data_IF_145841248726
#
_entry.id   IF_145841248726
#
_cell.length_a   1.000
_cell.length_b   1.000
_cell.length_c   1.000
_cell.angle_alpha   90.00
_cell.angle_beta   90.00
_cell.angle_gamma   90.00
#
_symmetry.space_group_name_H-M   'P 1'
#
loop_
_entity.id
_entity.type
_entity.pdbx_description
1 polymer ?
#
# COMPACT_ATOMS: atom_id res chain seq x y z
N UNK A 1 -44.34 -53.26 0.53
CA UNK A 1 -45.16 -51.83 -0.17
C UNK A 1 -43.92 -51.30 -0.96
N UNK A 2 -43.44 -51.68 -1.98
CA UNK A 2 -44.39 -51.15 -3.40
C UNK A 2 -44.23 -49.52 -3.13
N UNK A 3 -43.38 -48.97 -4.04
CA UNK A 3 -43.78 -48.31 -5.20
C UNK A 3 -42.58 -47.16 -5.52
N UNK A 4 -42.05 -47.34 -6.89
CA UNK A 4 -42.03 -46.62 -8.34
C UNK A 4 -41.68 -45.28 -8.12
N UNK A 5 -40.81 -44.49 -8.18
CA UNK A 5 -40.73 -44.38 -10.48
C UNK A 5 -39.66 -43.93 -10.51
N UNK A 6 -39.50 -44.80 -11.84
CA UNK A 6 -38.53 -44.07 -13.21
C UNK A 6 -39.24 -43.49 -13.86
N UNK A 7 -38.36 -42.64 -14.93
CA UNK A 7 -38.43 -41.20 -15.71
C UNK A 7 -37.17 -41.27 -16.51
N UNK A 8 -36.19 -42.17 -17.59
CA UNK A 8 -37.18 -41.89 -18.72
C UNK A 8 -37.00 -40.46 -19.48
N UNK A 9 -36.69 -40.41 -20.56
CA UNK A 9 -36.30 -39.88 -21.47
C UNK A 9 -36.28 -38.40 -22.14
N UNK A 10 -35.55 -37.59 -22.55
CA UNK A 10 -36.16 -36.79 -24.07
C UNK A 10 -34.67 -36.59 -24.76
N UNK A 11 -34.11 -37.08 -25.34
CA UNK A 11 -33.78 -36.88 -26.74
C UNK A 11 -33.90 -35.41 -27.52
N UNK A 12 -32.98 -35.72 -28.18
CA UNK A 12 -32.41 -34.84 -29.74
C UNK A 12 -32.87 -33.60 -30.35
N UNK A 13 -32.37 -32.89 -30.74
CA UNK A 13 -33.14 -32.07 -31.62
C UNK A 13 -32.19 -31.13 -31.97
N UNK A 14 -31.16 -31.03 -32.73
CA UNK A 14 -31.05 -30.46 -34.38
C UNK A 14 -32.22 -29.25 -34.88
N UNK A 15 -31.42 -28.33 -35.11
CA UNK A 15 -31.74 -27.36 -36.28
C UNK A 15 -30.82 -26.62 -36.78
N UNK A 16 -29.87 -26.82 -37.97
CA UNK A 16 -29.44 -25.65 -38.12
C UNK A 16 -29.90 -24.59 -38.59
N UNK A 17 -28.98 -22.91 -38.99
CA UNK A 17 -30.11 -22.17 -39.39
C UNK A 17 -28.37 -21.68 -40.32
N UNK A 18 -27.97 -21.41 -41.21
CA UNK A 18 -27.60 -20.99 -42.31
C UNK A 18 -28.16 -19.70 -42.51
N UNK A 19 -28.03 -17.86 -41.97
CA UNK A 19 -28.13 -17.22 -42.65
C UNK A 19 -27.31 -16.23 -42.71
N UNK A 20 -26.42 -15.40 -43.34
CA UNK A 20 -26.90 -15.52 -44.74
C UNK A 20 -25.84 -14.56 -45.93
N UNK A 21 -25.22 -14.65 -46.51
CA UNK A 21 -24.09 -13.75 -47.24
C UNK A 21 -25.20 -12.73 -47.97
N UNK A 22 -25.24 -11.25 -47.37
CA UNK A 22 -25.26 -10.45 -48.20
C UNK A 22 -24.16 -9.62 -48.62
N UNK A 23 -24.17 -9.61 -49.90
CA UNK A 23 -23.36 -8.29 -50.64
C UNK A 23 -24.58 -7.68 -50.54
N UNK A 24 -23.91 -6.40 -50.35
CA UNK A 24 -24.74 -4.95 -50.69
C UNK A 24 -23.37 -4.01 -50.82
N UNK A 25 -23.52 -3.50 -52.19
CA UNK A 25 -23.09 -2.23 -52.91
C UNK A 25 -21.44 -1.73 -52.74
N UNK A 26 -20.50 -1.36 -52.55
CA UNK A 26 -19.79 -0.65 -53.07
C UNK A 26 -20.53 1.19 -53.06
N UNK A 27 -20.40 1.58 -51.95
CA UNK A 27 -20.76 3.00 -52.15
C UNK A 27 -19.77 3.60 -52.48
N UNK A 28 -19.74 4.54 -53.59
CA UNK A 28 -19.14 5.52 -54.45
C UNK A 28 -19.11 6.35 -53.16
N UNK A 29 -17.88 6.34 -53.03
CA UNK A 29 -17.22 7.51 -52.81
C UNK A 29 -17.70 9.13 -53.21
N UNK A 30 -18.37 9.47 -52.67
CA UNK A 30 -19.12 11.31 -53.35
C UNK A 30 -17.66 11.87 -52.29
N UNK A 31 -16.81 12.75 -53.17
CA UNK A 31 -15.78 13.72 -52.77
C UNK A 31 -16.36 14.72 -51.93
N UNK A 32 -17.06 15.06 -51.06
CA UNK A 32 -17.55 16.34 -50.78
C UNK A 32 -16.00 16.92 -49.93
N UNK A 33 -15.68 18.04 -51.32
CA UNK A 33 -14.84 19.07 -51.53
C UNK A 33 -15.04 19.83 -49.46
N UNK A 34 -14.64 19.10 -48.26
CA UNK A 34 -15.04 19.70 -46.97
C UNK A 34 -13.68 21.19 -47.35
N UNK A 35 -14.65 22.20 -47.53
CA UNK A 35 -14.41 23.43 -47.44
C UNK A 35 -14.03 23.62 -45.76
N UNK A 36 -12.66 24.26 -45.61
CA UNK A 36 -11.60 24.18 -44.34
C UNK A 36 -11.97 25.72 -43.88
N UNK A 37 -12.60 25.06 -42.98
CA UNK A 37 -13.29 26.48 -41.76
C UNK A 37 -12.05 26.72 -41.41
N UNK A 38 -10.92 27.89 -41.93
CA UNK A 38 -9.74 27.86 -41.47
C UNK A 38 -10.01 28.70 -39.46
N UNK A 39 -9.95 27.66 -39.10
CA UNK A 39 -9.84 28.01 -37.54
C UNK A 39 -8.72 28.71 -37.27
N UNK A 40 -8.93 29.91 -36.83
CA UNK A 40 -7.29 30.42 -37.00
C UNK A 40 -7.11 30.19 -35.08
N UNK A 41 -6.30 29.21 -35.84
CA UNK A 41 -5.01 28.75 -34.89
C UNK A 41 -4.20 29.86 -33.98
N UNK A 42 -4.87 30.39 -32.98
CA UNK A 42 -3.95 31.32 -31.96
C UNK A 42 -2.73 30.68 -31.77
N UNK A 43 -1.51 31.30 -31.72
CA UNK A 43 -0.04 30.69 -31.60
C UNK A 43 0.20 30.89 -29.89
N UNK A 44 -0.40 29.45 -29.44
CA UNK A 44 0.20 28.90 -27.73
C UNK A 44 1.56 28.69 -28.21
N UNK A 45 1.89 29.93 -27.45
CA UNK A 45 3.60 29.33 -27.18
C UNK A 45 3.70 28.28 -26.68
N UNK A 46 4.83 27.46 -26.95
CA UNK A 46 5.30 26.35 -26.34
C UNK A 46 5.33 26.13 -24.88
N UNK A 47 4.13 25.49 -24.01
CA UNK A 47 4.24 25.07 -22.79
C UNK A 47 5.73 23.82 -22.75
N UNK A 48 6.39 24.29 -21.90
CA UNK A 48 7.36 23.24 -21.22
C UNK A 48 6.61 22.22 -20.63
N UNK A 49 7.18 21.17 -21.05
CA UNK A 49 7.14 19.45 -21.26
C UNK A 49 6.49 19.08 -20.03
N UNK A 50 7.34 20.33 -19.15
CA UNK A 50 7.25 19.85 -17.14
C UNK A 50 6.23 20.61 -17.13
N UNK A 51 5.66 21.37 -17.55
CA UNK A 51 4.20 22.14 -16.83
C UNK A 51 3.21 21.28 -16.52
N UNK A 52 2.81 21.06 -15.26
CA UNK A 52 1.75 20.63 -14.88
C UNK A 52 0.64 20.73 -16.17
N UNK A 53 -0.21 20.59 -16.35
CA UNK A 53 -1.53 20.25 -17.18
C UNK A 53 -2.19 20.21 -16.06
N UNK A 54 -3.34 21.82 -16.17
CA UNK A 54 -4.10 21.94 -14.93
C UNK A 54 -4.85 20.52 -14.80
N UNK A 55 -5.10 19.78 -13.89
CA UNK A 55 -5.99 19.11 -13.53
C UNK A 55 -7.26 19.58 -12.93
N UNK A 56 -8.56 18.73 -13.52
CA UNK A 56 -10.23 19.58 -13.36
C UNK A 56 -9.80 19.70 -11.65
N UNK A 57 -9.21 19.35 -10.77
CA UNK A 57 -9.12 19.40 -9.42
C UNK A 57 -8.84 20.76 -9.45
N UNK A 58 -7.75 21.24 -9.72
CA UNK A 58 -6.94 23.36 -10.04
C UNK A 58 -8.11 23.54 -10.66
N UNK A 59 -8.65 23.54 -11.22
CA UNK A 59 -9.46 24.28 -12.47
C UNK A 59 -11.04 24.52 -11.24
N UNK A 60 -11.23 22.98 -10.77
CA UNK A 60 -12.43 23.63 -9.27
C UNK A 60 -11.94 24.52 -8.45
N UNK A 61 -10.71 25.11 -8.12
CA UNK A 61 -10.15 25.37 -6.46
C UNK A 61 -9.67 24.70 -5.60
N UNK A 62 -9.99 23.30 -5.52
CA UNK A 62 -10.41 22.39 -4.19
C UNK A 62 -9.12 22.47 -3.53
N UNK A 63 -9.10 23.40 -2.40
CA UNK A 63 -8.20 23.55 -1.51
C UNK A 63 -7.72 22.60 -0.63
N UNK A 64 -8.04 21.03 -0.95
CA UNK A 64 -7.79 19.72 -0.65
C UNK A 64 -8.94 19.72 0.37
N UNK A 65 -10.14 20.42 0.40
CA UNK A 65 -11.43 20.44 1.48
C UNK A 65 -12.45 19.97 -0.17
N UNK A 66 -13.04 19.28 -0.12
CA UNK A 66 -14.25 18.70 -1.12
C UNK A 66 -14.88 19.30 -0.93
N UNK A 67 -15.71 19.72 -1.72
CA UNK A 67 -17.05 20.85 -1.59
C UNK A 67 -17.90 19.45 -1.32
N UNK A 68 -18.79 20.43 0.09
CA UNK A 68 -19.71 19.51 0.71
C UNK A 68 -21.08 18.72 -0.08
N UNK A 69 -21.10 19.29 -1.05
CA UNK A 69 -21.82 19.05 -2.35
C UNK A 69 -21.65 17.62 -3.28
N UNK A 70 -22.32 16.99 -3.57
CA UNK A 70 -21.51 15.94 -4.15
C UNK A 70 -22.30 16.27 -5.60
N UNK A 71 -22.43 16.66 -6.16
CA UNK A 71 -23.10 17.05 -7.44
C UNK A 71 -22.16 17.66 -8.15
N UNK A 72 -21.00 18.78 -7.54
CA UNK A 72 -20.32 19.76 -8.08
C UNK A 72 -19.45 19.10 -8.16
N UNK A 73 -18.65 17.30 -8.05
CA UNK A 73 -18.10 17.10 -7.82
C UNK A 73 -17.78 15.79 -9.20
N UNK A 74 -19.11 15.58 -10.17
CA UNK A 74 -19.15 15.15 -11.01
C UNK A 74 -19.49 13.66 -10.31
N UNK A 75 -20.06 13.88 -9.14
CA UNK A 75 -19.90 11.79 -8.80
C UNK A 75 -21.20 11.19 -9.46
N UNK A 76 -21.06 10.22 -9.90
CA UNK A 76 -21.82 9.54 -10.58
C UNK A 76 -22.67 8.46 -9.20
N UNK A 77 -23.68 8.70 -8.57
CA UNK A 77 -24.19 7.83 -7.86
C UNK A 77 -25.41 8.27 -7.30
N UNK A 78 -26.73 7.09 -6.81
CA UNK A 78 -27.79 7.80 -6.39
C UNK A 78 -28.11 7.61 -4.43
N UNK A 79 -27.35 7.13 -3.66
CA UNK A 79 -27.20 6.91 -2.26
C UNK A 79 -26.79 7.94 -1.86
N UNK A 80 -27.16 8.88 -1.20
CA UNK A 80 -26.29 10.15 -0.02
C UNK A 80 -25.48 8.88 1.39
N UNK A 81 -24.40 8.85 0.81
CA UNK A 81 -23.65 8.75 2.23
C UNK A 81 -22.73 9.42 2.89
N UNK A 82 -22.58 9.72 4.29
CA UNK A 82 -22.09 11.20 4.87
C UNK A 82 -21.13 10.00 6.15
N UNK A 83 -19.90 10.52 5.80
CA UNK A 83 -18.90 10.41 6.43
C UNK A 83 -19.25 11.38 7.66
N UNK A 84 -19.12 10.84 9.09
CA UNK A 84 -18.72 11.74 9.93
C UNK A 84 -16.83 11.37 10.70
N UNK A 85 -16.15 12.52 10.88
CA UNK A 85 -15.04 12.06 11.38
C UNK A 85 -14.96 13.21 12.46
N UNK A 86 -15.85 12.71 13.47
CA UNK A 86 -15.51 14.02 14.74
C UNK A 86 -16.41 15.05 14.17
N UNK A 87 -15.68 16.29 14.07
CA UNK A 87 -16.05 17.27 13.83
C UNK A 87 -17.04 17.89 12.52
N UNK A 88 -15.88 17.01 11.31
CA UNK A 88 -15.73 17.28 9.82
C UNK A 88 -16.96 15.64 9.28
N UNK A 89 -17.85 16.99 8.56
CA UNK A 89 -18.74 15.86 7.89
C UNK A 89 -18.19 15.93 6.46
N UNK A 90 -18.46 14.90 5.77
CA UNK A 90 -18.12 14.71 4.11
C UNK A 90 -19.33 14.32 3.46
N UNK A 91 -19.59 14.35 2.41
CA UNK A 91 -21.03 13.41 1.89
C UNK A 91 -20.45 13.12 0.73
N UNK A 92 -21.12 12.20 -0.35
CA UNK A 92 -20.76 11.48 -1.05
C UNK A 92 -21.81 10.88 -1.61
N UNK A 93 -22.05 10.56 -3.32
CA UNK A 93 -22.83 9.61 -3.75
C UNK A 93 -22.21 8.23 -4.28
N UNK A 94 -22.69 6.98 -3.92
CA UNK A 94 -22.49 6.11 -3.92
C UNK A 94 -23.14 4.95 -4.96
N UNK A 95 -23.08 4.10 -5.37
CA UNK A 95 -23.76 3.27 -6.11
C UNK A 95 -24.35 1.73 -5.22
N UNK A 96 -25.51 1.21 -5.56
CA UNK A 96 -25.71 0.11 -4.96
C UNK A 96 -24.99 -0.78 -4.45
N UNK A 97 -24.18 -1.55 -3.67
CA UNK A 97 -23.30 -2.72 -3.44
C UNK A 97 -21.83 -2.22 -3.87
N UNK A 98 -21.59 -1.31 -4.26
CA UNK A 98 -20.24 -0.56 -4.21
C UNK A 98 -19.51 -0.60 -2.89
N UNK A 99 -18.85 -1.19 -2.47
CA UNK A 99 -17.50 -1.15 -1.40
C UNK A 99 -17.22 -0.34 -0.86
N UNK A 100 -17.35 0.07 0.55
CA UNK A 100 -17.30 1.46 1.33
C UNK A 100 -16.05 1.49 1.18
N UNK A 101 -15.42 1.38 0.66
CA UNK A 101 -13.70 1.38 0.89
C UNK A 101 -13.46 2.14 -0.34
N UNK A 102 -13.80 2.07 -1.51
CA UNK A 102 -13.91 2.64 -2.42
C UNK A 102 -14.72 4.46 -2.49
N UNK A 103 -15.92 4.25 -1.63
CA UNK A 103 -16.38 5.30 -1.65
C UNK A 103 -16.53 6.34 -0.53
N UNK A 104 -15.49 5.92 0.61
CA UNK A 104 -14.63 6.95 1.66
C UNK A 104 -13.14 7.02 0.75
N UNK A 105 -12.72 6.19 -0.09
CA UNK A 105 -11.64 6.96 -0.95
C UNK A 105 -12.30 8.50 -1.80
N UNK A 106 -13.26 7.76 -2.55
CA UNK A 106 -13.64 8.89 -3.19
C UNK A 106 -14.08 10.21 -2.42
N UNK A 107 -14.91 10.24 -1.19
CA UNK A 107 -14.61 11.29 0.02
C UNK A 107 -13.67 11.56 0.28
N UNK A 108 -12.48 11.55 0.05
CA UNK A 108 -11.00 11.92 0.63
C UNK A 108 -10.72 11.22 2.13
N UNK A 109 -11.97 10.26 2.71
CA UNK A 109 -12.17 10.12 3.93
C UNK A 109 -10.88 8.90 4.21
N UNK A 110 -9.83 9.08 4.87
CA UNK A 110 -8.62 8.37 5.02
C UNK A 110 -9.43 7.18 6.66
N UNK A 111 -9.48 5.64 6.53
CA UNK A 111 -10.03 4.91 6.98
C UNK A 111 -8.56 3.59 7.04
N UNK A 112 -8.12 3.81 8.14
CA UNK A 112 -6.91 2.53 8.36
C UNK A 112 -7.32 1.18 8.01
N UNK A 113 -6.72 0.66 7.02
CA UNK A 113 -6.80 -0.57 7.02
C UNK A 113 -6.10 -1.46 7.24
N UNK A 114 -5.96 -3.00 7.72
CA UNK A 114 -5.05 -3.70 8.76
C UNK A 114 -4.81 -4.73 7.23
N UNK A 115 -5.92 -5.89 7.34
CA UNK A 115 -5.50 -6.81 6.73
C UNK A 115 -6.31 -7.22 5.54
N UNK A 116 -7.51 -5.83 5.31
CA UNK A 116 -8.27 -6.53 4.10
C UNK A 116 -9.33 -7.16 4.10
N UNK A 117 -9.16 -8.27 4.38
CA UNK A 117 -10.23 -9.53 4.98
C UNK A 117 -11.24 -9.62 5.72
N UNK A 118 -10.93 -8.36 6.40
CA UNK A 118 -12.50 -8.14 8.30
C UNK A 118 -12.24 -8.76 9.23
N UNK A 119 -10.82 -9.89 9.25
CA UNK A 119 -10.22 -10.33 10.83
C UNK A 119 -9.51 -9.23 11.60
N UNK A 120 -9.31 -8.19 10.74
CA UNK A 120 -8.39 -7.45 11.90
C UNK A 120 -9.13 -6.19 13.16
N UNK A 121 -10.50 -6.05 12.66
CA UNK A 121 -10.81 -5.25 13.26
C UNK A 121 -10.68 -3.88 13.20
N UNK A 122 -9.59 -3.76 12.84
CA UNK A 122 -8.61 -2.21 12.45
C UNK A 122 -9.45 -1.19 11.88
N UNK A 123 -10.36 -1.58 11.00
CA UNK A 123 -11.07 -0.39 10.28
C UNK A 123 -12.89 -0.48 10.69
N UNK A 124 -12.78 -1.10 12.18
CA UNK A 124 -14.55 -0.94 12.33
C UNK A 124 -15.12 0.45 12.44
N UNK A 125 -16.12 0.92 11.36
CA UNK A 125 -16.89 2.28 11.81
C UNK A 125 -18.38 1.87 12.45
N UNK A 126 -19.17 2.54 12.68
CA UNK A 126 -20.16 2.45 13.42
C UNK A 126 -21.03 3.21 11.82
N UNK A 127 -21.92 2.73 11.58
CA UNK A 127 -22.78 2.89 10.90
C UNK A 127 -24.52 2.48 11.01
N UNK A 128 -25.04 3.36 10.96
CA UNK A 128 -26.21 3.40 11.45
C UNK A 128 -26.82 2.70 12.53
N UNK A 129 -25.62 3.51 13.60
CA UNK A 129 -25.82 2.43 15.10
C UNK A 129 -25.61 1.11 15.04
N UNK A 130 -24.92 0.63 14.27
CA UNK A 130 -24.71 -0.99 13.80
C UNK A 130 -23.16 -0.78 13.36
N UNK A 131 -21.87 -1.69 14.20
CA UNK A 131 -20.20 -1.74 14.27
C UNK A 131 -20.39 -2.78 12.79
N UNK A 132 -19.67 -2.02 11.61
CA UNK A 132 -19.63 -2.65 10.47
C UNK A 132 -17.81 -2.55 10.34
N UNK A 133 -17.72 -3.36 8.98
CA UNK A 133 -16.02 -3.60 8.77
C UNK A 133 -16.16 -3.07 7.42
N UNK A 134 -15.84 -1.64 7.38
CA UNK A 134 -15.81 -1.16 6.14
C UNK A 134 -14.91 -1.62 4.53
N UNK A 135 -13.87 -2.84 5.09
CA UNK A 135 -12.93 -3.35 3.75
C UNK A 135 -13.84 -4.31 3.56
N UNK A 136 -14.84 -5.01 3.82
CA UNK A 136 -15.87 -6.10 3.02
C UNK A 136 -17.25 -5.66 3.08
N UNK A 137 -17.49 -4.74 3.90
CA UNK A 137 -19.09 -4.15 3.96
C UNK A 137 -19.29 -3.58 2.88
N UNK A 138 -20.48 -3.76 1.83
CA UNK A 138 -20.94 -3.01 0.70
C UNK A 138 -22.10 -2.01 1.24
N UNK A 139 -22.59 -1.33 0.01
CA UNK A 139 -23.62 -0.28 0.68
C UNK A 139 -24.67 -1.01 0.57
N UNK A 140 -25.47 -0.63 1.19
CA UNK A 140 -26.87 -1.83 0.97
C UNK A 140 -28.11 -1.40 -0.48
N UNK A 141 -28.44 -1.96 -0.59
CA UNK A 141 -29.56 -1.62 -2.00
C UNK A 141 -30.82 -1.72 -1.25
N UNK A 142 -30.84 -2.05 -0.39
CA UNK A 142 -32.09 -1.59 0.60
C UNK A 142 -32.78 -0.05 1.06
N UNK A 143 -31.68 0.61 0.74
CA UNK A 143 -31.52 2.08 1.09
C UNK A 143 -32.44 2.49 -0.21
N UNK A 144 -33.89 3.39 0.33
CA UNK A 144 -34.68 4.18 -0.80
C UNK A 144 -33.86 5.34 -1.38
N UNK A 145 -33.76 6.22 -2.23
CA UNK A 145 -33.10 7.49 -3.33
C UNK A 145 -33.61 8.73 -1.96
N UNK A 146 -33.10 8.64 -0.44
CA UNK A 146 -33.41 9.80 -0.15
C UNK A 146 -33.19 9.36 1.81
N UNK A 147 -32.87 8.02 1.87
CA UNK A 147 -32.53 7.25 3.18
C UNK A 147 -30.45 7.82 3.60
N UNK A 148 -30.24 8.61 4.24
CA UNK A 148 -28.66 8.79 4.73
C UNK A 148 -28.04 7.84 4.96
N UNK A 149 -27.16 7.67 4.29
CA UNK A 149 -26.24 6.23 4.86
C UNK A 149 -24.78 7.28 5.90
N UNK A 150 -25.25 6.81 7.35
CA UNK A 150 -24.07 7.59 7.58
C UNK A 150 -23.18 6.72 8.73
N UNK A 151 -21.78 7.20 7.98
CA UNK A 151 -20.71 6.49 8.76
C UNK A 151 -20.13 7.44 9.58
N UNK A 152 -20.15 6.71 11.02
CA UNK A 152 -18.86 7.29 11.71
C UNK A 152 -17.94 6.51 11.79
N UNK A 153 -16.40 7.22 11.56
CA UNK A 153 -15.43 6.60 11.16
C UNK A 153 -14.33 7.07 13.42
N UNK A 154 -13.81 5.71 13.51
CA UNK A 154 -13.02 6.12 14.85
C UNK A 154 -12.29 7.17 13.97
N UNK A 155 -11.91 8.50 14.96
CA UNK A 155 -10.88 9.30 14.84
C UNK A 155 -9.28 8.29 15.10
N UNK A 156 -8.94 7.96 13.88
CA UNK A 156 -7.04 8.17 14.50
C UNK A 156 -6.62 8.96 15.09
N UNK A 157 -6.09 8.72 16.15
CA UNK A 157 -4.89 9.60 16.90
C UNK A 157 -3.52 9.26 16.19
N UNK A 158 -3.42 9.88 14.76
CA UNK A 158 -2.19 10.33 14.39
C UNK A 158 -1.99 11.54 14.83
N UNK A 159 -1.83 11.87 16.17
CA UNK A 159 -0.82 12.52 16.66
C UNK A 159 0.11 12.52 14.93
N UNK A 160 0.19 13.39 14.29
CA UNK A 160 1.55 13.14 13.55
C UNK A 160 2.16 13.88 14.22
N UNK A 161 3.29 13.30 14.99
CA UNK A 161 4.38 13.94 15.20
C UNK A 161 5.00 14.29 14.35
N UNK A 162 4.43 15.63 13.95
CA UNK A 162 5.56 16.65 12.80
C UNK A 162 6.79 16.33 12.91
N UNK A 163 7.31 15.46 11.80
CA UNK A 163 8.99 15.51 12.05
C UNK A 163 10.15 17.22 12.39
N UNK A 164 9.83 16.75 13.21
CA UNK A 164 10.54 18.02 13.86
C UNK A 164 11.34 18.43 13.03
N UNK A 165 11.10 20.06 12.99
CA UNK A 165 11.99 21.17 11.57
C UNK A 165 13.33 20.05 11.56
N UNK A 166 13.41 19.46 10.23
CA UNK A 166 14.81 18.64 10.01
C UNK A 166 15.89 19.46 10.12
N UNK A 167 16.07 20.92 10.31
CA UNK A 167 16.70 21.70 11.04
C UNK A 167 16.66 22.39 12.27
N UNK A 168 16.41 22.07 13.30
CA UNK A 168 16.19 22.35 14.38
C UNK A 168 17.98 22.26 15.30
N UNK A 169 18.10 22.77 15.67
CA UNK A 169 19.47 23.03 16.79
C UNK A 169 19.41 21.35 17.36
N UNK A 170 18.59 21.67 18.46
CA UNK A 170 18.31 19.89 18.64
C UNK A 170 18.37 18.53 17.56
N UNK A 171 18.10 18.81 16.35
CA UNK A 171 18.64 17.50 15.79
C UNK A 171 19.85 17.68 15.07
N UNK A 172 20.46 18.60 15.39
CA UNK A 172 21.64 18.51 15.27
C UNK A 172 22.98 18.21 16.41
N UNK A 173 22.50 18.64 17.17
CA UNK A 173 23.18 18.07 18.76
C UNK A 173 23.11 16.64 19.08
N UNK A 174 21.43 16.07 19.11
CA UNK A 174 21.40 14.39 18.48
C UNK A 174 22.18 14.10 17.56
N UNK A 175 22.09 14.39 16.21
CA UNK A 175 23.02 13.72 15.41
C UNK A 175 24.87 13.89 15.80
N UNK A 176 25.25 15.01 16.07
CA UNK A 176 26.43 14.99 16.52
C UNK A 176 26.58 13.51 18.18
N UNK A 177 25.74 13.83 18.83
CA UNK A 177 25.73 12.83 19.92
C UNK A 177 25.75 11.34 19.30
N UNK A 178 25.17 10.99 18.46
CA UNK A 178 24.55 9.50 18.46
C UNK A 178 26.02 8.97 17.28
N UNK A 179 26.55 10.51 16.52
CA UNK A 179 28.18 9.89 15.93
C UNK A 179 29.28 9.86 16.83
N UNK A 180 29.32 10.45 17.59
CA UNK A 180 30.31 10.49 18.29
C UNK A 180 29.91 9.15 19.66
N UNK A 181 29.14 8.78 20.00
CA UNK A 181 28.53 7.35 20.57
C UNK A 181 28.90 6.16 19.93
N UNK A 182 28.76 6.00 18.55
CA UNK A 182 29.48 5.20 17.63
C UNK A 182 30.93 5.17 17.82
N UNK A 183 31.79 6.45 17.89
CA UNK A 183 33.23 6.47 17.70
C UNK A 183 33.34 6.00 18.93
N UNK A 184 32.87 5.85 20.37
CA UNK A 184 33.50 5.60 21.52
C UNK A 184 32.81 3.97 21.42
N UNK A 185 32.46 3.59 21.28
CA UNK A 185 31.64 2.43 21.39
C UNK A 185 32.57 1.17 20.10
N UNK A 186 33.39 1.90 19.01
CA UNK A 186 34.71 1.58 17.95
C UNK A 186 35.63 1.71 19.37
N UNK A 187 35.89 2.46 20.13
CA UNK A 187 36.57 2.50 20.71
C UNK A 187 37.30 1.29 22.13
N UNK A 188 35.96 1.38 22.64
CA UNK A 188 35.98 0.30 23.49
C UNK A 188 35.90 -1.06 22.75
N UNK A 189 35.54 -1.30 21.75
CA UNK A 189 35.93 -2.95 21.06
C UNK A 189 36.79 -3.32 20.64
N UNK A 190 37.88 -1.73 20.03
CA UNK A 190 38.76 -2.48 20.13
C UNK A 190 40.09 -2.27 21.14
N UNK A 191 40.07 -2.12 22.11
CA UNK A 191 40.50 -2.42 23.70
C UNK A 191 40.08 -3.84 24.02
N UNK A 192 38.94 -4.21 23.83
CA UNK A 192 38.54 -5.68 23.97
C UNK A 192 39.22 -6.90 22.90
N UNK A 193 39.08 -6.32 22.11
CA UNK A 193 39.73 -7.10 20.77
C UNK A 193 41.35 -7.01 20.89
N UNK A 194 42.25 -6.01 21.39
CA UNK A 194 43.39 -6.07 21.92
C UNK A 194 43.78 -7.31 22.77
N UNK A 195 42.95 -6.93 24.06
CA UNK A 195 43.06 -8.11 25.04
C UNK A 195 43.17 -9.32 24.63
N UNK A 196 42.10 -9.81 24.16
CA UNK A 196 41.90 -11.27 23.45
C UNK A 196 43.28 -11.43 22.54
N UNK A 197 43.39 -10.94 21.30
CA UNK A 197 44.68 -11.16 20.59
C UNK A 197 45.48 -11.49 21.84
N UNK A 198 46.24 -10.78 23.09
CA UNK A 198 47.28 -10.70 23.61
C UNK A 198 46.95 -11.92 24.29
N UNK A 199 45.66 -12.06 25.00
CA UNK A 199 45.62 -13.51 26.08
C UNK A 199 45.91 -15.07 24.84
N UNK A 200 45.73 -14.70 23.83
CA UNK A 200 45.96 -15.87 22.56
C UNK A 200 47.49 -15.89 22.39
N UNK A 201 48.35 -14.92 21.94
CA UNK A 201 49.37 -14.60 21.79
C UNK A 201 50.51 -15.34 23.22
N UNK A 202 49.96 -15.29 24.62
CA UNK A 202 50.58 -15.41 25.82
C UNK A 202 50.22 -17.12 25.86
N UNK A 203 48.97 -18.16 25.10
CA UNK A 203 48.81 -19.01 25.54
C UNK A 203 49.61 -19.67 24.28
N UNK A 204 49.60 -19.01 23.46
CA UNK A 204 50.15 -19.85 22.10
C UNK A 204 51.95 -20.05 22.87
N UNK A 205 52.78 -18.69 23.34
CA UNK A 205 54.14 -18.95 23.97
C UNK A 205 53.92 -20.48 25.18
N UNK A 206 52.90 -19.91 26.25
CA UNK A 206 53.17 -21.13 26.97
C UNK A 206 53.07 -22.51 26.03
N UNK A 207 52.40 -23.04 24.96
CA UNK A 207 52.20 -24.19 24.58
C UNK A 207 53.75 -24.11 23.81
N UNK A 208 54.02 -23.62 23.68
CA UNK A 208 55.76 -23.71 22.97
C UNK A 208 56.63 -24.11 24.01
N UNK A 209 56.27 -23.52 24.93
CA UNK A 209 57.72 -23.86 26.42
C UNK A 209 56.99 -25.19 26.51
N UNK A 210 55.72 -25.59 27.34
CA UNK A 210 55.05 -27.08 27.48
C UNK A 210 55.80 -28.00 26.34
N UNK A 211 56.03 -27.71 25.12
CA UNK A 211 56.24 -29.01 24.02
C UNK A 211 57.87 -28.58 24.27
N UNK A 212 58.05 -27.72 24.34
CA UNK A 212 59.53 -27.82 24.61
C UNK A 212 60.04 -29.18 25.69
N UNK A 213 59.26 -28.72 26.20
CA UNK A 213 59.87 -29.24 27.94
C UNK A 213 59.68 -30.78 27.24
N UNK A 214 58.47 -30.73 27.07
CA UNK A 214 57.96 -32.58 26.54
C UNK A 214 58.89 -32.68 25.98
N UNK A 215 59.73 -32.24 24.48
CA UNK A 215 60.54 -32.49 23.41
C UNK A 215 61.96 -32.78 24.47
N UNK A 216 62.33 -31.71 25.34
CA UNK A 216 63.28 -32.17 25.93
C UNK A 216 63.85 -33.73 27.07
N UNK A 217 62.19 -33.58 27.35
CA UNK A 217 62.13 -34.98 28.65
C UNK A 217 62.33 -36.44 27.52
N UNK A 218 61.79 -36.00 27.36
CA UNK A 218 61.97 -37.15 25.63
C UNK A 218 63.31 -37.37 25.10
N UNK A 219 63.49 -36.48 24.55
CA UNK A 219 65.09 -37.02 24.27
C UNK A 219 66.35 -36.88 25.32
N UNK A 220 65.73 -36.46 26.50
CA UNK A 220 66.89 -37.04 28.10
C UNK A 220 66.28 -38.66 28.30
N UNK A 221 65.03 -39.18 27.87
CA UNK A 221 64.70 -40.64 28.30
C UNK A 221 64.80 -40.81 27.41
N UNK A 222 65.31 -40.97 26.17
CA UNK A 222 66.05 -41.99 24.98
C UNK A 222 67.28 -42.16 25.34
N UNK A 223 68.06 -41.01 25.78
CA UNK A 223 69.69 -41.03 25.50
C UNK A 223 69.77 -41.73 26.80
N UNK A 224 68.82 -42.01 28.22
CA UNK A 224 68.90 -42.75 29.30
C UNK A 224 68.86 -43.99 28.18
N UNK A 225 67.97 -44.55 28.01
CA UNK A 225 67.75 -46.31 27.38
C UNK A 225 68.83 -46.29 26.78
N UNK A 226 69.61 -45.06 25.95
CA UNK A 226 70.73 -45.85 25.20
C UNK A 226 71.90 -46.18 26.10
N UNK A 227 72.19 -45.68 27.05
CA UNK A 227 73.40 -45.98 27.68
C UNK A 227 73.48 -47.30 28.11
N UNK A 228 74.48 -48.15 27.54
CA UNK A 228 74.65 -49.75 27.91
C UNK A 228 75.32 -50.26 29.14
#
# INVERSE_FOLDING_TARGET
>A
MLNLRIYFFVAIGSVLSVHGFQLTSFGVRQSTCLSVIESEKKNKGYERKWKKKQTLADQLQIDGKLPSDPEANGLVGDIPVIFKTGNNTIQTLAIAGQPLSEVASQAGVFIKYGCGKGDCGTCESMCNGKWIRPCVSLVPSDLQNGDEYVVQIKKTKNKAKSSGRFYSVRSILFGFYNNVLGMWGFVRTRKEAKKNWQERQDYEKRLEEIVAEKRAARARAALAEKKP
#
